data_IF_085154551611
#
_entry.id   IF_085154551611
#
_cell.length_a   1.000
_cell.length_b   1.000
_cell.length_c   1.000
_cell.angle_alpha   90.00
_cell.angle_beta   90.00
_cell.angle_gamma   90.00
#
_symmetry.space_group_name_H-M   'P 1'
#
loop_
_entity.id
_entity.type
_entity.pdbx_description
1 polymer ?
#
# COMPACT_ATOMS: atom_id res chain seq x y z
N UNK A 1 -38.12 6.09 7.95
CA UNK A 1 -36.91 5.54 8.14
C UNK A 1 -35.81 5.61 7.62
N UNK A 2 -34.73 6.96 8.43
CA UNK A 2 -33.72 7.41 7.92
C UNK A 2 -32.65 6.18 7.70
N UNK A 3 -31.92 5.81 6.71
CA UNK A 3 -30.65 4.63 6.98
C UNK A 3 -29.79 5.29 6.36
N UNK A 4 -29.16 5.78 8.25
CA UNK A 4 -27.92 6.09 8.33
C UNK A 4 -26.97 5.40 7.40
N UNK A 5 -25.92 6.36 7.09
CA UNK A 5 -25.03 5.71 5.95
C UNK A 5 -24.21 4.82 7.10
N UNK A 6 -23.84 3.70 6.23
CA UNK A 6 -23.11 2.16 7.55
C UNK A 6 -22.18 3.11 7.84
N UNK A 7 -22.03 2.92 9.15
CA UNK A 7 -20.75 3.49 10.07
C UNK A 7 -19.37 2.69 9.51
N UNK A 8 -18.33 3.04 9.10
CA UNK A 8 -17.25 2.27 8.51
C UNK A 8 -17.11 1.35 9.62
N UNK A 9 -17.79 -0.08 9.35
CA UNK A 9 -17.94 -0.79 10.18
C UNK A 9 -16.37 -1.42 10.42
N UNK A 10 -15.97 -1.21 11.86
CA UNK A 10 -14.69 -1.56 11.87
C UNK A 10 -14.40 -3.49 11.76
N UNK A 11 -14.05 -3.90 10.48
CA UNK A 11 -13.73 -4.91 10.14
C UNK A 11 -12.57 -5.28 10.63
N UNK A 12 -12.44 -5.92 11.28
CA UNK A 12 -11.49 -6.25 12.43
C UNK A 12 -9.99 -5.54 12.38
N UNK A 13 -9.98 -5.03 13.37
CA UNK A 13 -8.56 -4.61 14.06
C UNK A 13 -7.30 -5.43 13.68
N UNK A 14 -7.61 -6.57 14.43
CA UNK A 14 -6.84 -7.77 14.17
C UNK A 14 -6.36 -8.20 12.49
N UNK A 15 -7.45 -7.99 11.90
CA UNK A 15 -7.01 -8.67 10.37
C UNK A 15 -6.24 -7.49 9.38
N UNK A 16 -6.37 -5.98 10.02
CA UNK A 16 -5.88 -4.97 9.79
C UNK A 16 -4.03 -4.88 9.91
N UNK A 17 -3.55 -5.59 11.20
CA UNK A 17 -2.84 -5.71 12.13
C UNK A 17 -2.28 -6.79 11.64
N UNK A 18 -2.91 -7.78 10.76
CA UNK A 18 -1.75 -8.86 10.42
C UNK A 18 -1.12 -8.77 8.85
N UNK A 19 -2.56 -7.94 8.26
CA UNK A 19 -2.01 -6.90 6.97
C UNK A 19 -1.03 -6.47 6.82
N UNK A 20 -0.78 -5.30 7.75
CA UNK A 20 -0.09 -4.65 7.84
C UNK A 20 1.00 -5.10 7.97
N UNK A 21 1.45 -5.73 8.90
CA UNK A 21 2.39 -6.73 9.70
C UNK A 21 3.50 -7.42 8.12
N UNK A 22 2.35 -8.03 7.63
CA UNK A 22 3.45 -8.84 6.46
C UNK A 22 3.41 -8.19 5.36
N UNK A 23 2.77 -7.20 5.13
CA UNK A 23 2.80 -6.24 3.50
C UNK A 23 4.17 -4.81 4.08
N UNK A 24 3.15 -4.49 5.16
CA UNK A 24 4.39 -2.43 5.19
C UNK A 24 5.51 -2.85 5.13
N UNK A 25 6.41 -3.85 6.08
CA UNK A 25 8.29 -3.94 5.69
C UNK A 25 8.31 -4.22 4.27
N UNK A 26 7.72 -5.11 3.58
CA UNK A 26 7.91 -5.23 1.91
C UNK A 26 7.61 -4.19 1.47
N UNK A 27 6.93 -3.25 1.35
CA UNK A 27 6.16 -2.26 0.84
C UNK A 27 7.31 -0.93 1.08
N UNK A 28 7.76 -0.55 2.57
CA UNK A 28 8.64 0.06 3.38
C UNK A 28 10.07 -0.13 2.83
N UNK A 29 10.90 -1.19 2.27
CA UNK A 29 11.97 -1.52 1.49
C UNK A 29 11.95 -1.32 0.63
N UNK A 30 10.45 -0.98 -0.77
CA UNK A 30 10.58 -1.12 -1.75
C UNK A 30 10.67 0.84 -2.00
N UNK A 31 9.32 1.38 -0.93
CA UNK A 31 9.15 2.97 -1.33
C UNK A 31 10.97 3.92 -0.89
N UNK A 32 11.37 3.11 0.44
CA UNK A 32 12.87 3.80 0.62
C UNK A 32 13.83 3.47 -0.19
N UNK A 33 13.68 2.92 -1.46
CA UNK A 33 14.80 2.93 -2.94
C UNK A 33 14.29 3.61 -3.53
N UNK A 34 13.31 4.34 -4.10
CA UNK A 34 12.59 5.31 -4.51
C UNK A 34 13.76 6.53 -4.03
N UNK A 35 14.28 6.96 -2.90
CA UNK A 35 15.40 7.99 -2.72
C UNK A 35 14.41 9.04 -2.46
N UNK A 36 13.49 8.98 -2.02
CA UNK A 36 12.32 10.30 -1.16
C UNK A 36 13.07 10.27 0.06
N UNK A 37 12.02 11.66 0.61
CA UNK A 37 12.70 12.07 2.03
C UNK A 37 11.88 11.02 3.02
N UNK A 38 12.44 10.53 4.13
CA UNK A 38 11.76 9.77 5.04
C UNK A 38 9.95 10.21 5.15
N UNK A 39 9.76 11.21 5.48
CA UNK A 39 8.54 11.92 5.93
C UNK A 39 7.71 11.57 4.39
N UNK A 40 7.98 11.86 3.13
CA UNK A 40 7.26 11.68 2.30
C UNK A 40 6.89 10.12 1.89
N UNK A 41 8.08 9.41 2.05
CA UNK A 41 8.28 7.95 1.72
C UNK A 41 7.09 7.27 3.20
N UNK A 42 7.17 7.53 4.65
CA UNK A 42 6.04 7.69 5.00
C UNK A 42 4.63 7.77 5.02
N UNK A 43 4.35 9.08 4.11
CA UNK A 43 3.32 9.37 3.52
C UNK A 43 2.67 8.43 2.62
N UNK A 44 3.45 8.10 1.63
CA UNK A 44 3.08 7.16 1.01
C UNK A 44 2.83 5.38 1.13
N UNK A 45 3.80 5.22 1.80
CA UNK A 45 3.30 3.87 3.16
C UNK A 45 1.86 4.07 3.86
N UNK A 46 1.84 4.93 4.85
CA UNK A 46 0.53 5.17 5.14
C UNK A 46 -0.74 5.04 4.46
N UNK A 47 -1.11 5.71 3.45
CA UNK A 47 -1.89 6.46 2.53
C UNK A 47 -1.83 5.48 1.39
N UNK A 48 -0.74 4.43 1.18
CA UNK A 48 -1.22 3.10 -0.14
C UNK A 48 -1.70 2.31 1.26
N UNK A 49 -1.37 1.93 2.58
CA UNK A 49 -2.47 0.88 3.23
C UNK A 49 -3.84 1.42 3.51
N UNK A 50 -4.32 2.77 3.54
CA UNK A 50 -5.39 2.77 3.98
C UNK A 50 -6.01 2.93 3.17
N UNK A 51 -6.08 3.24 1.67
CA UNK A 51 -6.48 2.95 0.30
C UNK A 51 -6.51 1.72 -0.03
N UNK A 52 -5.85 0.52 0.17
CA UNK A 52 -5.71 -0.58 0.18
C UNK A 52 -6.92 -1.28 0.79
N UNK A 53 -6.84 -0.83 2.51
CA UNK A 53 -8.08 -1.29 3.19
C UNK A 53 -8.86 -1.28 2.70
N UNK A 54 -9.64 -0.15 2.72
CA UNK A 54 -10.70 0.99 1.93
C UNK A 54 -11.64 0.39 0.83
N UNK A 55 -10.44 -0.81 -0.05
CA UNK A 55 -11.31 -1.06 -1.23
C UNK A 55 -12.31 -2.47 -0.56
N UNK A 56 -12.95 -2.30 -1.69
CA UNK A 56 -14.53 -3.44 -1.39
C UNK A 56 -13.58 -4.82 -1.56
N UNK A 57 -14.18 -6.15 -0.91
CA UNK A 57 -13.50 -7.40 -0.95
C UNK A 57 -13.63 -7.73 -2.54
N UNK A 58 -14.56 -7.50 -3.52
CA UNK A 58 -14.38 -7.25 -5.13
C UNK A 58 -12.58 -7.56 -5.42
N UNK A 59 -12.75 -6.11 -4.99
CA UNK A 59 -11.16 -6.11 -5.73
C UNK A 59 -9.99 -6.28 -5.10
N UNK A 60 -9.96 -6.91 -3.73
CA UNK A 60 -9.12 -7.55 -3.31
C UNK A 60 -8.09 -8.66 -3.92
N UNK A 61 -7.43 -8.33 -4.53
CA UNK A 61 -6.14 -9.58 -5.48
C UNK A 61 -6.18 -10.84 -4.67
N UNK A 62 -5.78 -12.06 -5.35
CA UNK A 62 -5.61 -13.36 -5.10
C UNK A 62 -4.35 -12.82 -4.18
N UNK A 63 -4.07 -13.88 -3.04
CA UNK A 63 -3.28 -13.75 -1.93
C UNK A 63 -2.01 -13.34 -2.59
N UNK A 64 -1.15 -14.08 -4.20
CA UNK A 64 -0.16 -14.54 -4.79
C UNK A 64 0.13 -12.86 -5.42
N UNK A 65 -0.39 -12.05 -5.40
CA UNK A 65 -0.42 -10.71 -6.28
C UNK A 65 -0.77 -9.33 -5.63
N UNK A 66 -1.05 -9.53 -3.92
CA UNK A 66 -1.22 -8.66 -2.58
C UNK A 66 -0.03 -7.78 -2.92
N UNK A 67 1.51 -8.20 -2.84
CA UNK A 67 1.82 -7.05 -2.85
C UNK A 67 2.08 -6.28 -4.17
N UNK A 68 2.31 -6.68 -5.64
CA UNK A 68 2.54 -6.64 -6.63
C UNK A 68 0.64 -5.49 -6.47
N UNK A 69 -0.26 -5.47 -6.69
CA UNK A 69 -1.36 -4.76 -6.40
C UNK A 69 -0.78 -3.65 -5.44
N UNK A 70 -0.20 -3.67 -4.09
CA UNK A 70 -0.08 -2.29 -2.89
C UNK A 70 1.13 -1.53 -3.61
N UNK A 71 2.20 -1.81 -4.47
CA UNK A 71 3.34 -1.01 -5.45
C UNK A 71 2.33 -0.39 -6.53
N UNK A 72 1.56 -1.02 -7.08
CA UNK A 72 0.42 -0.34 -8.02
C UNK A 72 0.08 0.60 -7.44
N UNK A 73 -0.40 0.38 -6.14
CA UNK A 73 -1.56 1.53 -5.22
C UNK A 73 -0.43 2.28 -5.03
N UNK A 74 0.58 2.31 -4.43
CA UNK A 74 1.73 3.23 -4.16
C UNK A 74 2.16 4.21 -5.16
N UNK A 75 2.52 3.52 -6.35
CA UNK A 75 2.71 4.45 -7.75
C UNK A 75 1.54 5.95 -7.70
N UNK A 76 0.08 5.24 -7.81
CA UNK A 76 -0.72 5.93 -7.70
C UNK A 76 -1.18 7.12 -6.87
N UNK A 77 -0.45 6.56 -5.45
CA UNK A 77 -0.23 7.41 -4.31
C UNK A 77 0.80 8.67 -4.13
N UNK A 78 1.57 8.32 -5.32
CA UNK A 78 3.02 9.73 -5.66
C UNK A 78 4.22 9.06 -5.50
N UNK A 79 4.82 7.08 -5.20
CA UNK A 79 5.55 6.61 -5.25
C UNK A 79 5.83 6.65 -7.41
N UNK A 80 7.72 7.09 -7.05
CA UNK A 80 7.98 7.55 -8.17
C UNK A 80 8.04 6.32 -9.32
N UNK A 81 7.66 5.51 -10.40
CA UNK A 81 8.09 4.47 -11.34
C UNK A 81 9.76 5.15 -11.75
N UNK A 82 10.37 5.73 -11.78
CA UNK A 82 11.85 6.12 -12.34
C UNK A 82 12.82 5.37 -11.39
N UNK A 83 12.53 5.83 -10.16
CA UNK A 83 13.66 4.94 -9.20
C UNK A 83 13.89 3.68 -8.92
N UNK A 84 12.86 3.19 -9.17
CA UNK A 84 12.76 1.43 -9.03
C UNK A 84 13.92 1.05 -10.68
N UNK A 85 12.93 1.42 -11.66
CA UNK A 85 13.98 1.28 -12.90
C UNK A 85 15.69 1.20 -12.63
N UNK A 86 16.17 2.78 -12.29
CA UNK A 86 17.53 2.93 -12.19
C UNK A 86 18.36 1.86 -11.76
N UNK A 87 17.90 1.83 -10.44
CA UNK A 87 18.83 0.57 -9.40
C UNK A 87 19.15 -0.79 -10.19
N UNK A 88 18.10 -1.17 -11.22
CA UNK A 88 18.67 -2.25 -12.09
C UNK A 88 19.41 -2.12 -12.52
N UNK A 89 19.35 -0.93 -13.68
CA UNK A 89 19.93 -1.21 -14.63
C UNK A 89 21.53 -0.54 -14.18
N UNK A 90 21.70 0.36 -12.81
CA UNK A 90 23.28 0.55 -12.11
C UNK A 90 24.19 -0.53 -11.68
N UNK A 91 23.81 -1.89 -12.34
CA UNK A 91 24.33 -3.23 -11.78
C UNK A 91 24.82 -3.97 -13.19
N UNK A 92 24.63 -3.31 -14.32
CA UNK A 92 24.95 -4.16 -15.51
C UNK A 92 26.05 -3.26 -15.98
#
# INVERSE_FOLDING_TARGET
>A
MNAYPPKPTSKDLPSFTLFYDQYAPKLWSLIVLANLSTTRSEDILINTMIIAWQQPDSRWPAKKHVLTWLIGLAYTVGLPTAGLLTRIKAKV
#
